data_IF_699600599681
#
_entry.id   IF_699600599681
#
_cell.length_a   1.000
_cell.length_b   1.000
_cell.length_c   1.000
_cell.angle_alpha   90.00
_cell.angle_beta   90.00
_cell.angle_gamma   90.00
#
_symmetry.space_group_name_H-M   'P 1'
#
loop_
_entity.id
_entity.type
_entity.pdbx_description
1 polymer ?
#
# COMPACT_ATOMS: atom_id res chain seq x y z
N UNK A 1 -20.91 42.86 -11.89
CA UNK A 1 -20.49 41.16 -11.65
C UNK A 1 -19.13 41.19 -12.22
N UNK A 2 -18.45 40.80 -11.04
CA UNK A 2 -17.25 40.99 -10.92
C UNK A 2 -16.64 39.24 -10.95
N UNK A 3 -16.44 38.96 -12.49
CA UNK A 3 -15.43 38.01 -12.84
C UNK A 3 -14.19 37.95 -11.77
N UNK A 4 -14.06 36.68 -11.07
CA UNK A 4 -12.78 36.37 -10.03
C UNK A 4 -11.43 35.83 -11.24
N UNK A 5 -10.56 36.97 -11.29
CA UNK A 5 -9.61 36.41 -12.25
C UNK A 5 -8.65 35.27 -11.82
N UNK A 6 -9.40 34.07 -12.18
CA UNK A 6 -8.82 32.76 -11.93
C UNK A 6 -7.31 32.80 -12.50
N UNK A 7 -6.32 33.44 -11.38
CA UNK A 7 -4.84 33.17 -11.74
C UNK A 7 -4.67 31.74 -12.00
N UNK A 8 -3.49 30.63 -12.71
CA UNK A 8 -3.17 29.72 -13.03
C UNK A 8 -3.59 28.72 -11.73
N UNK A 9 -3.78 27.56 -11.65
CA UNK A 9 -3.85 26.94 -10.47
C UNK A 9 -2.78 27.12 -9.75
N UNK A 10 -2.86 27.25 -8.34
CA UNK A 10 -1.62 27.62 -7.71
C UNK A 10 -1.04 25.97 -7.82
N UNK A 11 0.43 25.83 -8.09
CA UNK A 11 1.23 25.09 -8.02
C UNK A 11 1.08 24.32 -6.41
N UNK A 12 1.08 22.97 -6.27
CA UNK A 12 0.57 21.97 -5.10
C UNK A 12 2.03 22.52 -4.48
N UNK A 13 1.40 22.64 -3.20
CA UNK A 13 3.20 22.93 -2.28
C UNK A 13 3.32 21.77 -1.64
N UNK A 14 3.18 20.49 -2.78
CA UNK A 14 3.90 19.68 -2.23
C UNK A 14 3.30 18.33 -2.97
N UNK A 15 3.28 16.98 -2.76
CA UNK A 15 3.22 15.93 -3.12
C UNK A 15 3.09 14.86 -1.83
N UNK A 16 2.32 14.00 -1.94
CA UNK A 16 2.40 13.11 -1.02
C UNK A 16 1.74 11.53 -1.33
N UNK A 17 2.48 10.69 -0.92
CA UNK A 17 2.36 8.67 -1.55
C UNK A 17 1.86 7.95 -0.52
N UNK A 18 0.82 7.18 -0.38
CA UNK A 18 0.70 6.07 0.29
C UNK A 18 0.33 4.66 -0.27
N UNK A 19 0.51 3.48 0.40
CA UNK A 19 0.49 2.27 0.61
C UNK A 19 -0.26 1.58 1.57
N UNK A 20 -1.36 1.58 0.82
CA UNK A 20 -2.14 0.60 1.72
C UNK A 20 -2.40 -1.07 1.46
N UNK A 21 -2.67 -1.88 2.36
CA UNK A 21 -3.13 -3.40 2.51
C UNK A 21 -4.44 -3.03 2.86
N UNK A 22 -5.66 -3.79 2.33
CA UNK A 22 -6.50 -4.07 3.13
C UNK A 22 -7.03 -5.96 2.73
N UNK A 23 -6.95 -6.20 4.06
CA UNK A 23 -7.88 -7.95 3.97
C UNK A 23 -8.17 -8.48 5.16
N UNK A 24 -8.66 -9.30 5.33
CA UNK A 24 -9.40 -10.17 6.66
C UNK A 24 -8.19 -10.07 7.99
N UNK A 25 -8.83 -9.77 8.87
CA UNK A 25 -8.10 -10.13 10.02
C UNK A 25 -8.52 -11.72 10.14
N UNK A 26 -7.40 -12.55 10.82
CA UNK A 26 -7.44 -13.89 10.72
C UNK A 26 -8.55 -14.20 12.00
N UNK A 27 -9.20 -14.55 12.05
CA UNK A 27 -9.86 -15.28 13.19
C UNK A 27 -11.25 -14.37 13.94
N UNK A 28 -11.08 -12.93 13.02
CA UNK A 28 -12.37 -12.45 13.43
C UNK A 28 -13.55 -12.05 12.07
N UNK A 29 -13.34 -12.57 11.00
CA UNK A 29 -13.86 -11.89 10.21
C UNK A 29 -14.46 -10.50 9.04
N UNK A 30 -13.31 -9.46 10.07
CA UNK A 30 -13.15 -8.31 9.41
C UNK A 30 -12.36 -7.82 9.06
N UNK A 31 -12.33 -6.90 7.73
CA UNK A 31 -10.93 -6.21 7.13
C UNK A 31 -10.76 -5.17 7.99
N UNK A 32 -9.65 -5.40 7.71
CA UNK A 32 -8.92 -4.22 8.22
C UNK A 32 -7.70 -3.30 7.30
N UNK A 33 -7.58 -2.43 7.56
CA UNK A 33 -6.94 -1.13 6.71
C UNK A 33 -5.21 -1.07 7.41
N UNK A 34 -4.40 -1.43 6.77
CA UNK A 34 -3.11 -1.65 6.77
C UNK A 34 -2.26 -0.65 6.39
N UNK A 35 -1.34 0.74 6.85
CA UNK A 35 -0.37 1.14 6.05
C UNK A 35 0.50 1.19 6.08
N UNK A 36 1.18 0.36 4.45
CA UNK A 36 2.46 -0.28 4.16
C UNK A 36 3.62 0.82 4.36
N UNK A 37 3.49 1.86 3.96
CA UNK A 37 4.18 3.40 3.81
C UNK A 37 3.70 4.71 3.76
N UNK A 38 4.06 5.86 3.72
CA UNK A 38 4.13 6.66 3.35
C UNK A 38 5.11 7.68 2.90
N UNK A 39 5.14 8.47 2.21
CA UNK A 39 6.08 9.45 1.07
C UNK A 39 5.73 11.26 1.28
N UNK A 40 6.61 11.98 1.65
CA UNK A 40 5.84 12.95 1.06
C UNK A 40 7.36 13.73 0.15
N UNK A 41 6.93 14.89 -0.63
CA UNK A 41 8.06 15.38 -1.01
C UNK A 41 7.45 16.75 -2.11
N UNK A 42 8.31 17.39 -2.60
CA UNK A 42 8.20 18.60 -3.11
C UNK A 42 8.07 18.16 -4.64
N UNK A 43 8.37 16.73 -5.20
CA UNK A 43 8.93 16.02 -6.54
C UNK A 43 7.82 15.37 -6.84
N UNK A 44 6.51 15.53 -7.85
CA UNK A 44 5.55 14.83 -8.06
C UNK A 44 6.49 13.56 -8.98
N UNK A 45 7.86 13.77 -9.82
CA UNK A 45 8.61 12.42 -9.95
C UNK A 45 8.60 11.73 -8.89
N UNK A 46 9.06 11.88 -7.53
CA UNK A 46 9.71 11.54 -6.60
C UNK A 46 8.65 10.53 -5.88
N UNK A 47 7.77 11.67 -5.60
CA UNK A 47 6.71 10.66 -5.22
C UNK A 47 5.88 9.42 -6.41
N UNK A 48 6.26 9.06 -7.25
CA UNK A 48 5.52 8.51 -8.14
C UNK A 48 7.09 7.55 -8.30
N UNK A 49 8.02 7.99 -8.29
CA UNK A 49 9.32 6.43 -8.09
C UNK A 49 9.65 5.70 -6.78
N UNK A 50 8.62 6.63 -5.96
CA UNK A 50 8.82 5.96 -4.51
C UNK A 50 7.41 4.74 -4.46
N UNK A 51 6.45 5.05 -5.07
CA UNK A 51 5.21 4.35 -5.65
C UNK A 51 5.38 2.80 -5.98
N UNK A 52 6.12 3.46 -7.33
CA UNK A 52 7.01 1.85 -8.01
C UNK A 52 7.60 1.07 -7.56
N UNK A 53 8.92 1.74 -6.78
CA UNK A 53 9.58 1.29 -5.70
C UNK A 53 8.79 0.28 -4.69
N UNK A 54 7.78 0.83 -4.21
CA UNK A 54 6.82 -0.12 -3.59
C UNK A 54 5.95 -1.15 -3.75
N UNK A 55 5.48 -1.01 -4.83
CA UNK A 55 4.81 -1.84 -5.73
C UNK A 55 5.89 -2.98 -5.86
N UNK A 56 7.03 -2.62 -6.62
CA UNK A 56 8.19 -4.12 -6.62
C UNK A 56 8.43 -4.71 -5.37
N UNK A 57 8.74 -3.82 -4.37
CA UNK A 57 8.90 -4.39 -3.17
C UNK A 57 7.53 -5.22 -2.47
N UNK A 58 6.42 -5.19 -3.06
CA UNK A 58 5.40 -5.61 -2.75
C UNK A 58 5.06 -7.01 -3.34
N UNK A 59 5.18 -6.75 -4.75
CA UNK A 59 5.85 -8.07 -5.43
C UNK A 59 6.21 -8.68 -5.04
N UNK A 60 7.65 -8.31 -4.74
CA UNK A 60 9.02 -9.70 -4.38
C UNK A 60 8.93 -10.59 -3.25
N UNK A 61 7.89 -9.31 -2.45
CA UNK A 61 7.95 -10.17 -0.62
C UNK A 61 6.36 -11.32 -1.30
N UNK A 62 5.38 -10.99 -2.10
CA UNK A 62 4.25 -11.80 -2.37
C UNK A 62 4.95 -13.01 -3.32
N UNK A 63 5.53 -13.45 -4.19
CA UNK A 63 6.30 -13.84 -4.95
C UNK A 63 7.91 -13.79 -5.19
N UNK A 64 8.74 -14.14 -4.56
CA UNK A 64 9.78 -14.09 -4.32
C UNK A 64 10.65 -14.80 -5.30
N UNK A 65 11.43 -14.36 -6.60
CA UNK A 65 12.17 -15.14 -7.65
C UNK A 65 12.90 -16.22 -6.86
N UNK A 66 12.88 -17.28 -6.93
CA UNK A 66 13.43 -18.66 -6.73
C UNK A 66 15.20 -18.04 -7.09
N UNK A 67 15.68 -17.78 -8.10
CA UNK A 67 16.80 -17.19 -8.80
C UNK A 67 17.23 -16.42 -7.55
N UNK A 68 16.95 -15.33 -7.69
CA UNK A 68 17.65 -14.02 -7.16
C UNK A 68 17.61 -13.93 -5.44
N UNK A 69 16.09 -15.08 -4.76
CA UNK A 69 16.06 -14.96 -3.12
C UNK A 69 17.19 -16.59 -2.51
N UNK A 70 18.25 -17.03 -1.93
CA UNK A 70 18.66 -18.23 -1.52
C UNK A 70 17.44 -18.71 -0.63
N UNK A 71 16.76 -18.32 -0.10
CA UNK A 71 15.66 -19.04 0.75
C UNK A 71 14.70 -19.26 -0.12
N UNK A 72 13.93 -18.44 -0.81
CA UNK A 72 13.05 -18.66 -1.62
C UNK A 72 13.24 -20.35 -3.05
N UNK A 73 14.28 -20.81 -3.44
CA UNK A 73 14.87 -21.14 -4.04
C UNK A 73 14.72 -22.51 -2.95
N UNK A 74 14.82 -22.65 -2.10
CA UNK A 74 14.45 -24.25 -1.17
C UNK A 74 12.78 -24.57 -1.20
N UNK A 75 12.77 -23.42 -1.01
CA UNK A 75 11.07 -23.67 -0.19
C UNK A 75 9.62 -23.45 -1.02
N UNK A 76 10.13 -22.90 -1.81
CA UNK A 76 9.18 -22.32 -3.39
C UNK A 76 9.09 -22.89 -4.40
N UNK A 77 7.64 -23.22 -5.01
CA UNK A 77 7.74 -24.35 -5.98
C UNK A 77 6.94 -23.55 -6.37
N UNK A 78 7.06 -23.42 -8.15
CA UNK A 78 6.29 -22.71 -8.67
C UNK A 78 4.96 -23.76 -9.14
N UNK A 79 3.41 -22.70 -8.77
CA UNK A 79 2.16 -23.45 -8.60
C UNK A 79 1.71 -22.18 -9.96
N UNK A 80 1.16 -23.36 -10.91
CA UNK A 80 0.22 -22.79 -11.91
C UNK A 80 -0.96 -21.90 -11.32
N UNK A 81 -1.13 -20.94 -11.27
CA UNK A 81 -2.05 -20.71 -10.26
C UNK A 81 -2.77 -19.25 -11.40
N UNK A 82 -4.64 -19.94 -11.44
CA UNK A 82 -5.50 -19.63 -11.89
C UNK A 82 -6.50 -18.21 -11.09
N UNK A 83 -5.53 -18.04 -10.55
CA UNK A 83 -6.28 -16.50 -9.93
C UNK A 83 -5.45 -15.12 -10.36
N UNK A 84 -5.95 -13.84 -9.70
CA UNK A 84 -5.54 -12.79 -10.06
C UNK A 84 -3.95 -12.77 -10.03
N UNK A 85 -3.07 -12.49 -10.92
CA UNK A 85 -1.66 -12.75 -11.12
C UNK A 85 -1.27 -11.21 -10.28
N UNK A 86 -1.58 -10.95 -9.24
CA UNK A 86 -1.29 -9.35 -8.39
C UNK A 86 0.24 -9.19 -8.55
N UNK A 87 1.44 -9.90 -7.85
CA UNK A 87 2.37 -10.16 -7.83
C UNK A 87 2.88 -9.24 -9.73
N UNK A 88 2.35 -9.98 -10.60
CA UNK A 88 2.69 -9.73 -12.09
C UNK A 88 2.07 -8.39 -12.41
N UNK A 89 0.66 -8.02 -12.28
CA UNK A 89 0.29 -6.81 -12.20
C UNK A 89 1.06 -5.95 -11.86
N UNK A 90 1.86 -5.81 -10.00
CA UNK A 90 2.07 -4.48 -9.79
C UNK A 90 3.83 -4.50 -10.60
N UNK A 91 4.30 -5.68 -10.58
CA UNK A 91 5.24 -5.35 -11.86
C UNK A 91 5.35 -4.80 -12.60
N UNK A 92 4.05 -5.40 -13.68
CA UNK A 92 3.82 -4.41 -14.92
C UNK A 92 3.23 -2.76 -14.73
N UNK A 93 3.18 -2.72 -13.81
CA UNK A 93 2.76 -1.07 -13.07
C UNK A 93 3.50 -0.72 -13.05
N UNK A 94 4.57 -0.99 -12.06
CA UNK A 94 5.92 -0.55 -11.75
C UNK A 94 6.45 -0.66 -12.73
N UNK A 95 6.71 -1.02 -14.11
CA UNK A 95 7.17 -1.05 -15.12
C UNK A 95 6.63 -0.13 -16.57
N UNK A 96 5.51 0.09 -16.38
CA UNK A 96 4.69 1.19 -17.29
C UNK A 96 5.55 2.49 -17.19
N UNK A 97 6.01 2.86 -18.32
CA UNK A 97 7.17 4.42 -18.26
C UNK A 97 5.80 5.14 -19.00
N UNK A 98 4.91 4.73 -19.64
CA UNK A 98 3.58 5.11 -20.45
C UNK A 98 2.94 5.93 -19.60
N UNK A 99 2.50 5.33 -18.27
CA UNK A 99 1.09 4.91 -17.66
C UNK A 99 1.75 6.33 -16.36
N UNK A 100 3.31 6.01 -16.60
CA UNK A 100 3.85 7.02 -15.38
C UNK A 100 4.18 8.46 -16.33
N UNK A 101 4.33 8.63 -17.23
CA UNK A 101 3.69 10.21 -18.01
C UNK A 101 2.45 10.44 -17.54
N UNK A 102 1.78 10.25 -18.07
CA UNK A 102 0.39 10.24 -17.94
C UNK A 102 0.07 10.58 -16.46
N UNK A 103 0.40 9.61 -15.57
CA UNK A 103 -0.26 9.98 -14.16
C UNK A 103 0.80 10.97 -13.48
N UNK A 104 1.80 11.57 -13.96
CA UNK A 104 2.56 12.68 -13.79
C UNK A 104 2.18 13.78 -14.10
N UNK A 105 1.38 14.33 -15.05
CA UNK A 105 0.84 15.17 -15.80
C UNK A 105 -0.54 15.21 -15.18
N UNK A 106 -1.22 14.21 -14.65
CA UNK A 106 -2.23 14.08 -13.50
C UNK A 106 -1.95 14.62 -12.38
N UNK A 107 -0.97 14.36 -12.08
CA UNK A 107 -1.09 14.37 -10.27
C UNK A 107 -0.32 16.20 -10.50
N UNK A 108 0.59 16.52 -11.18
CA UNK A 108 1.13 17.90 -11.70
C UNK A 108 -0.39 18.82 -11.46
N UNK A 109 -1.29 18.52 -12.52
CA UNK A 109 -2.65 19.08 -13.06
C UNK A 109 -3.64 18.85 -11.38
N UNK A 110 -2.92 18.88 -10.66
CA UNK A 110 -3.80 18.48 -9.00
C UNK A 110 -4.84 17.58 -9.20
N UNK A 111 -4.57 16.41 -9.53
CA UNK A 111 -5.46 15.03 -9.44
C UNK A 111 -5.15 14.13 -9.40
N UNK A 112 -4.90 13.98 -7.72
CA UNK A 112 -4.99 12.43 -7.28
C UNK A 112 -5.09 10.96 -8.19
N UNK A 113 -3.97 10.23 -7.99
CA UNK A 113 -4.12 8.71 -8.95
C UNK A 113 -3.91 8.09 -7.42
N UNK A 114 -5.12 6.84 -7.64
CA UNK A 114 -5.14 5.64 -6.95
C UNK A 114 -4.94 4.55 -7.84
N UNK A 115 -5.02 3.67 -7.24
CA UNK A 115 -4.85 2.11 -8.19
C UNK A 115 -4.56 0.77 -6.85
N UNK A 116 -5.79 0.16 -7.54
CA UNK A 116 -5.87 -0.91 -7.00
C UNK A 116 -5.42 -2.50 -7.64
N UNK A 117 -4.86 -3.69 -6.64
CA UNK A 117 -4.60 -4.58 -7.18
C UNK A 117 -4.74 -5.37 -6.31
N UNK A 118 -5.85 -6.45 -6.67
CA UNK A 118 -6.48 -7.57 -5.95
C UNK A 118 -6.00 -8.98 -5.89
N UNK A 119 -5.47 -8.99 -4.69
CA UNK A 119 -4.44 -10.59 -4.45
C UNK A 119 -5.59 -11.68 -4.10
N UNK A 120 -5.42 -12.80 -3.34
CA UNK A 120 -6.13 -13.62 -3.02
C UNK A 120 -7.11 -13.17 -1.53
N UNK A 121 -6.55 -13.14 -1.10
CA UNK A 121 -7.47 -12.18 0.18
C UNK A 121 -7.38 -10.88 0.82
N UNK A 122 -6.66 -10.75 -0.13
CA UNK A 122 -6.22 -8.75 0.17
C UNK A 122 -6.35 -8.04 -1.11
N UNK A 123 -5.89 -6.69 -0.86
CA UNK A 123 -5.94 -5.67 -2.06
C UNK A 123 -4.98 -4.66 -1.39
N UNK A 124 -3.98 -4.17 -2.39
CA UNK A 124 -2.59 -3.08 -2.36
C UNK A 124 -3.52 -1.90 -3.01
N UNK A 125 -4.04 -0.98 -2.32
CA UNK A 125 -4.32 0.38 -2.70
C UNK A 125 -2.84 1.22 -2.77
N UNK A 126 -2.29 1.75 -4.28
CA UNK A 126 -1.42 2.63 -4.27
C UNK A 126 -1.52 3.81 -4.34
N UNK A 127 -1.90 5.02 -3.07
CA UNK A 127 -2.11 6.59 -3.76
C UNK A 127 -0.83 7.69 -4.03
N UNK A 128 -1.25 8.34 -5.07
CA UNK A 128 -0.66 9.54 -4.95
C UNK A 128 -0.97 10.94 -5.07
N UNK A 129 -1.43 11.59 -4.73
CA UNK A 129 -1.49 13.14 -4.91
C UNK A 129 -0.72 14.25 -4.39
N UNK A 130 -1.34 15.88 -4.80
CA UNK A 130 -0.82 17.12 -4.31
C UNK A 130 -1.35 16.92 -2.74
N UNK A 131 -0.54 17.58 -2.44
CA UNK A 131 -0.92 17.69 -0.65
C UNK A 131 -1.80 19.05 -0.85
N UNK A 132 -2.78 19.59 -0.10
CA UNK A 132 -4.00 20.66 -0.13
C UNK A 132 -3.30 21.57 0.54
N UNK A 133 -3.54 22.61 0.18
CA UNK A 133 -2.63 23.89 0.99
C UNK A 133 -3.39 23.85 2.21
N UNK A 134 -2.64 24.07 2.91
CA UNK A 134 -3.70 24.01 4.87
C UNK A 134 -3.40 23.06 5.28
N UNK A 135 -3.62 21.73 4.13
CA UNK A 135 -3.85 20.56 4.31
C UNK A 135 -2.86 19.67 5.33
N UNK A 136 -2.99 18.82 6.61
CA UNK A 136 -2.39 17.25 6.53
C UNK A 136 -3.15 15.95 5.48
N UNK A 137 -1.21 15.50 5.17
CA UNK A 137 -1.53 14.43 4.36
C UNK A 137 -2.54 13.28 5.53
N UNK A 138 -3.65 12.64 4.75
CA UNK A 138 -4.32 11.28 5.28
C UNK A 138 -3.58 10.73 6.27
N UNK A 139 -4.02 11.18 7.79
CA UNK A 139 -3.39 10.53 8.58
C UNK A 139 -3.98 9.40 8.87
N UNK A 140 -2.85 8.08 8.76
CA UNK A 140 -2.81 6.59 9.15
C UNK A 140 -3.54 6.62 10.12
N UNK A 141 -4.57 5.50 9.88
CA UNK A 141 -5.21 5.48 11.52
C UNK A 141 -4.57 4.25 12.10
N UNK A 142 -4.13 4.81 13.30
CA UNK A 142 -3.63 3.78 14.03
C UNK A 142 -2.24 3.63 14.55
N UNK A 143 -1.59 5.09 14.58
CA UNK A 143 -0.12 4.77 15.87
C UNK A 143 -1.03 4.96 17.27
N UNK A 144 -1.05 4.03 17.66
CA UNK A 144 -0.86 4.16 19.41
C UNK A 144 -0.51 5.43 19.96
N UNK A 145 -0.67 6.03 20.66
CA UNK A 145 -0.29 6.94 21.44
C UNK A 145 0.32 6.04 22.36
N UNK A 146 2.36 5.83 22.15
CA UNK A 146 2.81 5.73 23.46
C UNK A 146 2.48 5.98 24.62
N UNK A 147 2.22 5.01 25.71
CA UNK A 147 1.68 5.46 26.82
C UNK A 147 0.93 4.46 28.10
N UNK A 148 0.60 3.58 27.58
CA UNK A 148 -0.30 2.42 28.16
C UNK A 148 0.77 0.57 27.90
N UNK A 149 1.12 0.19 29.30
CA UNK A 149 1.82 -1.32 28.70
C UNK A 149 0.62 -1.85 28.49
N UNK A 150 0.57 -3.03 28.00
CA UNK A 150 -0.38 -3.93 27.48
C UNK A 150 -0.46 -4.58 28.50
N UNK A 151 -2.13 -4.85 29.13
CA UNK A 151 -2.74 -5.42 30.15
C UNK A 151 -2.25 -6.62 30.05
N UNK A 152 -1.36 -7.76 30.54
CA UNK A 152 -1.36 -9.01 30.23
C UNK A 152 -2.54 -9.58 30.73
N UNK A 153 -3.32 -9.80 29.39
CA UNK A 153 -4.45 -11.06 29.74
C UNK A 153 -3.38 -12.44 29.49
N UNK A 154 -3.73 -13.16 30.93
CA UNK A 154 -3.26 -14.47 30.68
C UNK A 154 -4.04 -15.05 29.82
N UNK A 155 -3.06 -16.06 29.32
CA UNK A 155 -4.30 -17.22 28.25
C UNK A 155 -4.50 -18.32 29.53
N UNK A 156 -5.68 -18.53 29.71
CA UNK A 156 -6.51 -19.39 30.43
C UNK A 156 -5.77 -21.09 29.97
N UNK A 157 -5.26 -21.77 30.95
CA UNK A 157 -4.42 -23.02 31.02
C UNK A 157 -4.87 -23.92 30.13
N UNK A 158 -4.99 -25.03 29.05
CA UNK A 158 -5.37 -25.70 28.17
C UNK A 158 -6.53 -26.87 29.57
N UNK A 159 -7.09 -27.00 29.72
CA UNK A 159 -8.11 -28.46 30.82
C UNK A 159 -7.17 -28.97 29.82
N UNK A 160 -6.18 -29.74 29.91
CA UNK A 160 -6.06 -31.38 29.68
C UNK A 160 -6.64 -32.53 30.56
N UNK A 161 -7.75 -32.80 29.92
CA UNK A 161 -8.43 -34.14 30.24
C UNK A 161 -8.49 -35.44 29.23
N UNK A 162 -7.39 -35.85 28.73
CA UNK A 162 -7.89 -37.16 28.06
C UNK A 162 -8.68 -38.29 28.47
N UNK A 163 -9.51 -38.74 28.13
CA UNK A 163 -10.67 -39.94 28.68
C UNK A 163 -11.46 -40.67 27.89
N UNK A 164 -11.04 -41.09 26.69
CA UNK A 164 -11.73 -41.80 26.00
C UNK A 164 -10.74 -43.21 25.45
N UNK A 165 -10.90 -43.99 26.23
CA UNK A 165 -10.50 -45.77 26.26
C UNK A 165 -11.46 -45.89 25.59
#
# INVERSE_FOLDING_TARGET
>A
MIRPCGGPPAEPPGYWAEVVARGPVCGTGESARHVLGTFRTLSPVLALRWLRGQARRIADRIDPDPARSEWAGRVVRATARSEPDCPAELRRWAGDVAGERAARERVKGGRPLSVTFADLDCAYTLTVGPVPPGGTAPRAPGTPRNGAPPSRTACPPPTGEGAWA
#
